data_IF_979514795590
#
_entry.id   IF_979514795590
#
_cell.length_a   1.000
_cell.length_b   1.000
_cell.length_c   1.000
_cell.angle_alpha   90.00
_cell.angle_beta   90.00
_cell.angle_gamma   90.00
#
_symmetry.space_group_name_H-M   'P 1'
#
loop_
_entity.id
_entity.type
_entity.pdbx_description
1 polymer ?
#
# COMPACT_ATOMS: atom_id res chain seq x y z
N UNK A 1 -45.36 -29.48 -46.49
CA UNK A 1 -44.06 -28.46 -45.59
C UNK A 1 -44.49 -28.90 -44.07
N UNK A 2 -43.76 -30.21 -43.33
CA UNK A 2 -43.63 -29.89 -41.63
C UNK A 2 -43.39 -29.09 -41.20
N UNK A 3 -43.73 -28.57 -40.21
CA UNK A 3 -42.94 -27.43 -39.21
C UNK A 3 -41.92 -28.18 -38.44
N UNK A 4 -40.71 -27.31 -38.28
CA UNK A 4 -39.95 -27.49 -37.14
C UNK A 4 -40.21 -27.52 -36.19
N UNK A 5 -40.01 -28.30 -35.06
CA UNK A 5 -40.38 -28.66 -33.68
C UNK A 5 -39.22 -27.30 -32.99
N UNK A 6 -39.84 -26.33 -32.27
CA UNK A 6 -39.53 -25.48 -31.04
C UNK A 6 -39.64 -26.08 -29.47
N UNK A 7 -38.24 -27.07 -28.97
CA UNK A 7 -38.09 -27.32 -27.69
C UNK A 7 -38.36 -25.99 -26.96
N UNK A 8 -39.26 -26.14 -25.60
CA UNK A 8 -39.31 -24.84 -25.13
C UNK A 8 -38.23 -25.36 -24.07
N UNK A 9 -37.11 -24.92 -23.76
CA UNK A 9 -36.11 -25.49 -22.86
C UNK A 9 -36.61 -24.38 -21.36
N UNK A 10 -37.09 -25.14 -20.46
CA UNK A 10 -37.77 -24.40 -19.13
C UNK A 10 -36.66 -23.49 -18.43
N UNK A 11 -36.12 -22.89 -18.39
CA UNK A 11 -35.17 -21.77 -17.75
C UNK A 11 -35.26 -22.27 -16.16
N UNK A 12 -34.24 -23.21 -15.66
CA UNK A 12 -34.60 -23.23 -14.22
C UNK A 12 -34.09 -22.10 -13.02
N UNK A 13 -34.75 -21.66 -12.71
CA UNK A 13 -34.51 -20.31 -11.50
C UNK A 13 -33.32 -21.16 -11.08
N UNK A 14 -32.44 -20.76 -11.26
CA UNK A 14 -31.39 -20.87 -10.24
C UNK A 14 -31.80 -20.62 -8.88
N UNK A 15 -31.76 -20.76 -7.73
CA UNK A 15 -31.62 -20.13 -6.52
C UNK A 15 -30.66 -19.51 -6.23
N UNK A 16 -30.88 -18.01 -6.20
CA UNK A 16 -30.09 -16.92 -5.74
C UNK A 16 -29.28 -17.59 -4.17
N UNK A 17 -28.04 -17.86 -3.78
CA UNK A 17 -27.80 -18.45 -2.79
C UNK A 17 -26.96 -16.73 -2.14
N UNK A 18 -28.42 -17.32 -0.66
CA UNK A 18 -28.62 -15.78 0.21
C UNK A 18 -27.48 -15.03 0.37
N UNK A 19 -26.91 -13.97 -0.10
CA UNK A 19 -25.75 -13.63 0.63
C UNK A 19 -25.53 -13.15 2.09
N UNK A 20 -24.64 -14.01 2.88
CA UNK A 20 -23.99 -14.07 4.20
C UNK A 20 -24.23 -12.70 4.69
N UNK A 21 -25.08 -12.33 5.57
CA UNK A 21 -24.66 -10.52 6.11
C UNK A 21 -23.21 -10.03 6.55
N UNK A 22 -22.35 -10.00 6.10
CA UNK A 22 -21.66 -9.42 6.61
C UNK A 22 -21.76 -9.16 8.14
N UNK A 23 -21.17 -9.52 8.85
CA UNK A 23 -21.06 -8.84 10.81
C UNK A 23 -19.88 -7.57 10.19
N UNK A 24 -20.72 -6.07 10.23
CA UNK A 24 -19.87 -5.17 10.08
C UNK A 24 -19.46 -4.85 11.65
N UNK A 25 -18.68 -5.60 12.09
CA UNK A 25 -17.86 -5.28 13.74
C UNK A 25 -17.59 -3.57 13.53
N UNK A 26 -18.57 -3.28 13.95
CA UNK A 26 -18.67 -1.56 14.49
C UNK A 26 -17.35 -1.55 15.33
N UNK A 27 -16.07 -1.92 14.98
CA UNK A 27 -15.05 -1.71 16.29
C UNK A 27 -15.34 -0.06 16.69
N UNK A 28 -15.65 0.15 17.96
CA UNK A 28 -15.76 1.08 18.74
C UNK A 28 -14.88 1.85 18.47
N UNK A 29 -14.62 3.37 18.55
CA UNK A 29 -13.19 3.92 18.05
C UNK A 29 -12.89 4.01 18.99
N UNK A 30 -12.20 3.35 19.64
CA UNK A 30 -10.80 3.43 20.50
C UNK A 30 -9.78 3.46 20.16
N UNK A 31 -9.11 4.63 20.29
CA UNK A 31 -7.67 4.87 19.54
C UNK A 31 -6.67 3.76 20.19
N UNK A 32 -6.11 2.52 19.65
CA UNK A 32 -5.50 1.90 20.05
C UNK A 32 -3.87 2.88 20.83
N UNK A 33 -3.43 2.08 22.02
CA UNK A 33 -2.24 3.52 22.22
C UNK A 33 -0.78 3.62 21.44
N UNK A 34 -1.05 2.73 20.60
CA UNK A 34 -0.15 3.32 19.27
C UNK A 34 -0.33 3.61 18.09
N UNK A 35 -1.74 4.35 18.19
CA UNK A 35 -1.66 5.00 16.88
C UNK A 35 -0.92 5.99 16.63
N UNK A 36 -0.49 6.15 14.99
CA UNK A 36 -0.34 7.64 14.60
C UNK A 36 -1.28 8.33 13.80
N UNK A 37 -0.87 9.59 13.31
CA UNK A 37 -1.32 10.39 12.44
C UNK A 37 -0.50 10.32 11.44
N UNK A 38 -1.12 10.16 10.16
CA UNK A 38 0.05 10.27 9.21
C UNK A 38 0.15 11.89 8.57
N UNK A 39 1.32 12.25 8.57
CA UNK A 39 1.67 13.56 8.00
C UNK A 39 1.04 13.85 6.72
N UNK A 40 1.28 13.14 5.73
CA UNK A 40 1.27 13.11 4.43
C UNK A 40 -0.49 13.26 4.11
N UNK A 41 -1.62 11.94 4.34
CA UNK A 41 -3.16 12.01 4.47
C UNK A 41 -4.03 12.37 5.62
N UNK A 42 -3.17 12.78 6.49
CA UNK A 42 -4.04 13.10 7.75
C UNK A 42 -4.70 11.81 8.73
N UNK A 43 -4.96 10.47 7.77
CA UNK A 43 -5.25 9.60 8.36
C UNK A 43 -4.50 9.39 9.33
N UNK A 44 -5.63 8.55 10.57
CA UNK A 44 -5.05 7.94 11.93
C UNK A 44 -5.12 6.57 11.42
N UNK A 45 -3.52 5.61 11.49
CA UNK A 45 -3.12 4.56 11.11
C UNK A 45 -2.65 3.35 12.62
N UNK A 46 -2.87 2.58 12.39
CA UNK A 46 -2.96 1.43 13.78
C UNK A 46 -0.97 0.94 13.04
N UNK A 47 0.10 1.26 14.49
CA UNK A 47 0.69 0.39 14.09
C UNK A 47 0.74 -0.98 14.11
N UNK A 48 -0.23 -1.94 14.18
CA UNK A 48 -0.37 -3.17 14.62
C UNK A 48 -0.56 -3.10 12.70
N UNK A 49 0.25 -4.20 12.25
CA UNK A 49 0.41 -4.34 10.57
C UNK A 49 0.45 -5.76 9.94
N UNK A 50 0.17 -6.83 9.48
CA UNK A 50 0.03 -8.06 8.99
C UNK A 50 1.89 -7.64 7.92
N UNK A 51 2.43 -9.07 8.88
CA UNK A 51 3.81 -8.86 7.63
C UNK A 51 4.85 -8.16 8.45
N UNK A 52 4.27 -7.40 9.22
CA UNK A 52 5.94 -6.00 10.29
C UNK A 52 5.42 -5.45 11.41
N UNK A 53 6.27 -5.85 12.09
CA UNK A 53 6.45 -5.22 13.70
C UNK A 53 6.55 -4.17 14.06
N UNK A 54 7.35 -3.29 13.07
CA UNK A 54 7.86 -1.95 12.92
C UNK A 54 7.13 -1.44 11.87
N UNK A 55 5.69 -0.88 11.81
CA UNK A 55 5.05 -0.02 10.60
C UNK A 55 5.49 1.30 10.79
N UNK A 56 5.99 2.18 9.93
CA UNK A 56 6.45 3.57 9.69
C UNK A 56 6.17 4.22 8.47
N UNK A 57 5.13 3.74 7.78
CA UNK A 57 4.17 4.11 6.54
C UNK A 57 2.86 4.28 7.04
N UNK A 58 2.33 4.89 6.37
CA UNK A 58 0.70 5.15 6.04
C UNK A 58 0.38 3.74 4.77
N UNK A 59 -0.35 3.18 4.94
CA UNK A 59 -1.02 2.12 3.97
C UNK A 59 -1.33 2.74 2.94
N UNK A 60 -2.14 4.01 2.99
CA UNK A 60 -3.04 4.41 2.30
C UNK A 60 -2.38 4.98 1.24
N UNK A 61 -1.34 6.00 1.33
CA UNK A 61 -0.45 6.77 0.98
C UNK A 61 0.61 6.23 0.72
N UNK A 62 1.38 6.06 1.58
CA UNK A 62 2.76 5.46 1.62
C UNK A 62 3.76 6.38 1.96
N UNK A 63 3.54 7.41 2.57
CA UNK A 63 3.69 8.68 3.42
C UNK A 63 4.91 7.67 4.84
N UNK A 64 5.79 8.57 5.17
CA UNK A 64 6.54 8.16 6.50
C UNK A 64 7.24 8.92 6.91
N UNK A 65 7.58 8.73 7.74
CA UNK A 65 8.21 10.09 8.76
C UNK A 65 9.75 9.92 9.23
N UNK A 66 10.62 10.56 9.48
CA UNK A 66 11.56 10.25 10.30
C UNK A 66 11.53 10.31 11.18
N UNK A 67 11.87 8.51 11.63
CA UNK A 67 12.04 8.58 13.08
C UNK A 67 12.54 8.07 13.62
N UNK A 68 13.61 6.54 12.53
CA UNK A 68 14.55 5.99 12.95
C UNK A 68 15.59 6.44 12.55
N UNK A 69 16.73 6.20 13.48
CA UNK A 69 17.92 6.45 12.86
C UNK A 69 18.66 5.19 11.87
N UNK A 70 19.37 4.21 12.83
CA UNK A 70 19.80 3.25 11.89
C UNK A 70 19.53 1.61 12.33
N UNK A 71 18.76 1.62 13.01
CA UNK A 71 17.91 0.27 13.79
C UNK A 71 16.20 0.96 13.55
N UNK A 72 15.91 -0.31 12.62
CA UNK A 72 14.30 -0.28 12.48
C UNK A 72 13.12 0.08 13.77
N UNK A 73 12.49 0.93 13.62
CA UNK A 73 11.76 0.92 15.48
C UNK A 73 12.68 1.59 16.52
N UNK A 74 13.97 1.75 16.37
CA UNK A 74 14.68 2.79 17.34
C UNK A 74 14.33 4.07 17.84
N UNK A 75 13.15 4.77 16.67
CA UNK A 75 12.56 5.83 17.13
C UNK A 75 13.58 7.23 17.41
N UNK A 76 14.85 7.01 17.22
CA UNK A 76 16.35 7.81 17.71
C UNK A 76 16.14 8.89 16.90
N UNK A 77 15.55 9.06 15.72
CA UNK A 77 16.25 10.50 14.96
C UNK A 77 15.12 11.60 15.23
N UNK A 78 16.19 12.46 15.75
CA UNK A 78 15.81 14.28 15.98
C UNK A 78 14.89 14.94 14.48
N UNK A 79 15.08 14.30 12.89
CA UNK A 79 14.73 14.73 12.12
C UNK A 79 13.49 15.48 12.08
N UNK A 80 12.71 14.08 12.19
CA UNK A 80 11.10 14.58 12.06
C UNK A 80 10.43 14.42 10.42
N UNK A 81 11.60 14.49 9.59
CA UNK A 81 11.27 14.96 8.63
C UNK A 81 9.95 13.78 7.60
N UNK A 82 8.99 14.76 6.46
CA UNK A 82 8.52 13.53 6.20
C UNK A 82 8.96 12.78 5.02
N UNK A 83 8.70 11.39 4.97
CA UNK A 83 9.91 11.00 4.13
C UNK A 83 8.97 10.09 3.00
N UNK A 84 8.77 10.78 1.68
CA UNK A 84 8.27 10.27 0.42
C UNK A 84 8.57 8.72 0.29
N UNK A 85 7.44 7.61 -0.63
CA UNK A 85 8.32 6.80 -1.14
C UNK A 85 8.33 7.00 -2.53
N UNK A 86 9.92 6.74 -2.16
CA UNK A 86 10.55 6.46 -3.94
C UNK A 86 10.55 6.02 -4.77
N UNK A 87 10.87 4.33 -4.48
CA UNK A 87 10.81 3.34 -4.69
C UNK A 87 10.36 2.11 -4.66
N UNK A 88 10.67 0.97 -4.94
CA UNK A 88 10.37 -0.36 -4.36
C UNK A 88 11.48 -1.40 -4.69
N UNK A 89 11.98 -2.46 -3.49
CA UNK A 89 13.15 -3.04 -3.79
C UNK A 89 12.08 -4.45 -3.29
N UNK A 90 12.94 -5.98 -3.82
CA UNK A 90 13.09 -7.43 -3.06
C UNK A 90 13.71 -7.58 -3.25
N UNK A 91 13.76 -8.30 -1.71
CA UNK A 91 15.41 -8.82 -0.94
C UNK A 91 15.52 -9.60 -1.52
N UNK A 92 16.64 -10.78 -1.36
CA UNK A 92 17.06 -12.36 -1.66
C UNK A 92 16.35 -13.27 -1.35
N UNK A 93 15.29 -12.70 0.05
CA UNK A 93 14.62 -13.63 0.87
C UNK A 93 13.17 -13.45 -0.07
N UNK A 94 12.77 -12.63 -0.67
CA UNK A 94 11.35 -12.18 -1.69
C UNK A 94 10.37 -11.44 -0.82
N UNK A 95 10.99 -10.48 0.43
CA UNK A 95 10.13 -9.35 1.44
C UNK A 95 10.23 -8.27 0.11
N UNK A 96 9.15 -7.89 -0.02
CA UNK A 96 9.30 -6.69 -0.70
C UNK A 96 9.11 -5.02 -0.08
N UNK A 97 10.08 -4.36 -0.22
CA UNK A 97 10.62 -3.37 0.77
C UNK A 97 9.95 -2.33 -0.38
N UNK A 98 9.44 -0.84 0.57
CA UNK A 98 9.57 0.68 0.05
C UNK A 98 10.89 1.04 0.33
N UNK A 99 11.01 1.43 -0.68
CA UNK A 99 12.48 2.78 -0.39
C UNK A 99 11.89 4.33 -0.24
N UNK A 100 11.65 4.70 1.30
CA UNK A 100 11.60 6.20 1.33
C UNK A 100 12.61 7.00 1.28
N UNK A 101 12.34 8.63 0.67
CA UNK A 101 13.40 9.37 1.08
C UNK A 101 13.00 10.09 1.32
N UNK A 102 13.93 10.74 2.40
CA UNK A 102 13.55 12.10 3.54
C UNK A 102 13.52 13.22 3.10
N UNK A 103 12.73 14.30 2.70
CA UNK A 103 12.87 15.64 1.85
C UNK A 103 13.24 16.62 2.57
N UNK A 104 13.78 16.36 4.30
CA UNK A 104 14.37 17.50 4.93
C UNK A 104 15.82 17.12 4.92
N UNK A 105 16.48 16.14 5.22
CA UNK A 105 17.53 15.16 5.65
C UNK A 105 18.41 14.74 4.00
N UNK A 106 17.78 14.06 3.15
CA UNK A 106 18.09 13.57 2.10
C UNK A 106 18.35 11.59 2.34
N UNK A 107 17.92 11.38 3.71
CA UNK A 107 17.95 9.89 4.03
C UNK A 107 17.41 9.02 3.80
N UNK A 108 17.96 8.14 3.42
CA UNK A 108 16.85 6.78 2.42
C UNK A 108 16.82 5.66 3.46
N UNK A 109 15.81 5.39 3.41
CA UNK A 109 15.28 4.25 4.78
C UNK A 109 14.41 3.27 3.78
N UNK A 110 15.20 1.63 4.23
CA UNK A 110 13.86 0.50 3.49
C UNK A 110 12.99 -0.09 4.25
N UNK A 111 11.46 0.14 4.25
CA UNK A 111 10.18 -0.39 5.06
C UNK A 111 9.76 -1.43 4.52
N UNK A 112 9.66 -2.27 5.28
CA UNK A 112 8.81 -3.58 4.56
C UNK A 112 7.42 -3.44 4.73
N UNK A 113 6.75 -3.86 3.17
CA UNK A 113 5.44 -3.51 3.02
C UNK A 113 4.84 -4.61 3.39
N UNK A 114 3.49 -3.65 4.48
CA UNK A 114 2.66 -4.75 5.07
C UNK A 114 1.17 -4.86 4.30
N UNK A 115 0.81 -6.62 4.70
CA UNK A 115 -0.23 -7.05 3.87
C UNK A 115 -1.54 -6.43 3.53
N UNK A 116 -1.54 -5.03 4.72
CA UNK A 116 -2.61 -3.98 4.35
C UNK A 116 -2.37 -2.48 3.74
N UNK A 117 -1.34 -2.72 3.17
CA UNK A 117 -0.81 -1.50 2.46
C UNK A 117 -2.21 -0.99 0.69
N UNK A 118 -2.17 -0.52 0.51
CA UNK A 118 -2.73 -0.32 -0.61
C UNK A 118 -2.29 -0.45 -1.64
N UNK A 119 -2.46 -1.63 -2.29
CA UNK A 119 -2.04 -2.49 -4.13
C UNK A 119 -2.15 -1.37 -4.91
N UNK A 120 -2.92 -0.44 -4.79
CA UNK A 120 -3.26 0.47 -6.03
C UNK A 120 -1.64 1.83 -5.84
N UNK A 121 -1.78 1.84 -4.53
CA UNK A 121 -0.51 2.82 -4.46
C UNK A 121 0.68 2.59 -4.48
N UNK A 122 0.91 0.99 -4.46
CA UNK A 122 1.92 0.51 -4.71
C UNK A 122 2.66 0.03 -6.23
N UNK A 123 1.29 -0.28 -6.92
CA UNK A 123 1.28 -0.57 -8.37
C UNK A 123 1.81 1.02 -8.69
N UNK A 124 1.35 2.06 -8.75
CA UNK A 124 1.53 3.64 -9.05
C UNK A 124 2.68 3.70 -8.62
N UNK A 125 3.12 3.45 -7.46
CA UNK A 125 5.35 3.78 -7.17
C UNK A 125 5.62 2.66 -8.28
N UNK A 126 5.52 1.55 -8.63
CA UNK A 126 6.37 0.56 -9.42
C UNK A 126 6.17 0.84 -10.56
N UNK A 127 5.08 1.88 -11.13
CA UNK A 127 4.75 2.41 -12.54
C UNK A 127 5.51 3.64 -12.68
N UNK A 128 5.90 4.36 -11.88
CA UNK A 128 6.37 5.91 -11.50
C UNK A 128 7.34 6.05 -12.85
N UNK A 129 8.43 5.11 -13.04
CA UNK A 129 9.55 5.19 -14.13
C UNK A 129 8.43 5.12 -15.63
N UNK A 130 7.77 4.73 -15.63
CA UNK A 130 6.93 4.61 -17.23
C UNK A 130 6.62 5.76 -17.66
N UNK A 131 5.83 6.88 -16.13
CA UNK A 131 5.08 7.75 -16.55
C UNK A 131 5.61 9.11 -17.13
N UNK A 132 7.28 8.95 -16.44
CA UNK A 132 8.62 9.99 -17.01
C UNK A 132 9.40 9.82 -17.72
N UNK A 133 8.74 9.96 -19.04
CA UNK A 133 9.77 9.30 -20.61
C UNK A 133 10.55 10.38 -20.21
N UNK A 134 10.85 11.90 -20.18
CA UNK A 134 11.49 12.91 -19.57
C UNK A 134 12.96 12.74 -18.96
N UNK A 135 12.96 11.62 -17.65
CA UNK A 135 13.87 11.14 -16.83
C UNK A 135 14.50 10.25 -18.02
N UNK A 136 14.04 9.05 -18.81
CA UNK A 136 15.35 8.23 -20.09
C UNK A 136 15.64 9.38 -20.66
N UNK A 137 15.23 9.97 -21.58
CA UNK A 137 15.27 10.86 -22.30
C UNK A 137 16.89 11.64 -21.81
N UNK A 138 16.69 12.26 -20.77
CA UNK A 138 17.63 13.06 -20.01
C UNK A 138 18.81 11.92 -20.05
N UNK A 139 18.76 10.81 -19.40
CA UNK A 139 19.92 10.23 -18.89
C UNK A 139 20.24 9.59 -19.84
N UNK A 140 19.48 9.28 -21.33
CA UNK A 140 20.03 8.59 -22.60
C UNK A 140 21.08 10.15 -23.29
N UNK A 141 21.13 11.22 -23.15
CA UNK A 141 21.32 12.40 -23.83
C UNK A 141 23.02 12.98 -22.65
N UNK A 142 23.38 12.18 -21.64
CA UNK A 142 23.89 12.36 -21.06
C UNK A 142 25.46 11.14 -21.26
N UNK A 143 25.39 10.15 -21.47
CA UNK A 143 26.41 9.18 -22.13
C UNK A 143 26.41 9.57 -23.52
#
# INVERSE_FOLDING_TARGET
MPRRANNSSTRTRGTRRPQRRKDVLHHQGGHRRHDFKCVGCRLIVSLDAPGTTHRNHCPNCLVSLHVDRRIPGDRAAACRGRMEALSMSVRPDGEWMIIHHCQSCGELSANRIAGDDNALALVRLALRPLRDSSIAHRTLLQL
#
